data_IF_343815937755
#
_entry.id   IF_343815937755
#
_cell.length_a   1.000
_cell.length_b   1.000
_cell.length_c   1.000
_cell.angle_alpha   90.00
_cell.angle_beta   90.00
_cell.angle_gamma   90.00
#
_symmetry.space_group_name_H-M   'P 1'
#
loop_
_entity.id
_entity.type
_entity.pdbx_description
1 polymer ?
#
# COMPACT_ATOMS: atom_id res chain seq x y z
N UNK A 1 1.78 9.32 13.61
CA UNK A 1 2.06 8.31 13.66
C UNK A 1 1.55 7.57 14.82
N UNK A 2 2.93 7.69 15.82
CA UNK A 2 2.80 6.83 17.45
C UNK A 2 1.42 7.04 17.96
N UNK A 3 0.52 8.43 17.90
CA UNK A 3 -0.61 8.18 18.21
C UNK A 3 -1.73 7.33 18.06
N UNK A 4 -1.37 6.92 16.34
CA UNK A 4 -2.25 6.28 15.56
C UNK A 4 -2.08 5.41 15.67
N UNK A 5 -0.77 4.34 16.03
CA UNK A 5 -0.64 2.62 16.13
C UNK A 5 -0.79 2.34 17.30
N UNK A 6 -1.10 3.73 18.68
CA UNK A 6 -1.76 3.16 19.81
C UNK A 6 -3.17 3.07 19.80
N UNK A 7 -4.09 3.67 18.78
CA UNK A 7 -5.50 3.65 18.85
C UNK A 7 -5.50 2.39 17.92
N UNK A 8 -5.24 2.26 16.76
CA UNK A 8 -4.98 1.26 16.11
C UNK A 8 -3.82 0.17 15.97
N UNK A 9 -3.89 -0.59 16.29
CA UNK A 9 -2.43 -1.49 16.55
C UNK A 9 -2.57 -2.59 15.38
N UNK A 10 -1.48 -2.26 14.42
CA UNK A 10 -1.39 -2.80 13.32
C UNK A 10 -0.35 -3.74 13.80
N UNK A 11 -0.51 -5.13 13.16
CA UNK A 11 0.43 -6.49 13.47
C UNK A 11 1.58 -6.44 11.95
N UNK A 12 1.96 -5.59 11.40
CA UNK A 12 2.88 -5.52 10.20
C UNK A 12 3.65 -3.67 10.10
N UNK A 13 4.56 -4.06 9.38
CA UNK A 13 5.24 -2.70 9.85
C UNK A 13 5.32 -1.99 9.09
N UNK A 14 5.26 -0.47 10.24
CA UNK A 14 5.07 0.99 9.33
C UNK A 14 5.85 1.53 9.39
N UNK A 15 6.36 2.40 8.22
CA UNK A 15 7.22 3.64 7.87
C UNK A 15 6.60 4.84 7.56
N UNK A 16 7.34 5.96 7.96
CA UNK A 16 7.53 6.83 7.48
C UNK A 16 7.86 7.29 5.86
N UNK A 17 7.91 7.83 5.38
CA UNK A 17 8.51 7.72 3.99
C UNK A 17 8.85 9.39 3.77
N UNK A 18 8.80 10.36 4.58
CA UNK A 18 9.54 11.52 4.84
C UNK A 18 9.03 12.78 3.53
N UNK A 19 9.59 13.69 3.16
CA UNK A 19 9.12 14.62 2.36
C UNK A 19 9.03 13.45 0.83
N UNK A 20 10.14 12.57 0.34
CA UNK A 20 10.73 11.47 -0.50
C UNK A 20 9.73 10.85 -0.66
N UNK A 21 8.35 10.20 0.22
CA UNK A 21 7.46 9.29 0.12
C UNK A 21 6.83 9.41 -1.07
N UNK A 22 6.27 10.59 -1.63
CA UNK A 22 5.60 10.88 -2.95
C UNK A 22 6.28 10.55 -4.11
N UNK A 23 7.93 10.55 -4.02
CA UNK A 23 8.33 9.69 -5.34
C UNK A 23 8.69 8.74 -5.38
N UNK A 24 8.37 7.89 -4.51
CA UNK A 24 7.80 5.91 -4.50
C UNK A 24 6.59 6.29 -5.01
N UNK A 25 5.41 6.52 -4.38
CA UNK A 25 4.62 6.60 -4.20
C UNK A 25 3.79 6.98 -6.09
N UNK A 26 4.84 7.62 -6.62
CA UNK A 26 4.89 7.61 -8.59
C UNK A 26 5.26 6.65 -9.19
N UNK A 27 6.25 6.56 -8.41
CA UNK A 27 7.20 5.11 -9.31
C UNK A 27 6.72 4.31 -9.09
N UNK A 28 6.06 3.76 -7.87
CA UNK A 28 5.33 2.57 -7.86
C UNK A 28 3.75 2.45 -8.82
N UNK A 29 3.67 3.52 -9.40
CA UNK A 29 2.40 3.70 -10.60
C UNK A 29 1.55 4.73 -10.09
N UNK A 30 1.18 5.47 -9.30
CA UNK A 30 0.51 6.29 -8.57
C UNK A 30 0.85 7.83 -8.94
N UNK A 31 0.80 8.09 -10.30
CA UNK A 31 1.43 9.33 -10.68
C UNK A 31 0.58 10.67 -10.22
N UNK A 32 -0.71 10.40 -10.03
CA UNK A 32 -1.72 11.56 -9.29
C UNK A 32 -1.07 11.53 -7.79
N UNK A 33 -0.21 10.48 -7.26
CA UNK A 33 0.02 10.64 -5.82
C UNK A 33 -1.47 10.66 -5.16
N UNK A 34 -2.69 9.73 -5.22
CA UNK A 34 -4.20 9.87 -4.57
C UNK A 34 -3.45 9.13 -3.78
N UNK A 35 -4.54 8.88 -2.64
CA UNK A 35 -4.93 8.26 -1.41
C UNK A 35 -6.04 7.90 -1.36
N UNK A 36 -6.31 6.10 -0.30
CA UNK A 36 -4.90 5.24 -0.39
C UNK A 36 -4.37 4.86 -1.42
N UNK A 37 -3.89 4.36 -1.27
CA UNK A 37 -3.22 3.64 -2.85
C UNK A 37 -2.57 2.40 -2.06
N UNK A 38 -2.79 1.16 -3.11
CA UNK A 38 -2.05 -0.02 -2.50
C UNK A 38 -0.99 -0.83 -3.55
N UNK A 39 -0.23 -1.19 -3.38
CA UNK A 39 0.20 -2.34 -4.69
C UNK A 39 0.13 -3.56 -3.39
N UNK A 40 0.28 -4.59 -4.77
CA UNK A 40 1.01 -5.98 -4.63
C UNK A 40 2.06 -6.65 -5.50
N UNK A 41 3.08 -6.91 -4.68
CA UNK A 41 4.45 -7.39 -5.21
C UNK A 41 4.44 -8.99 -5.20
N UNK A 42 4.35 -9.71 -6.74
CA UNK A 42 4.57 -11.16 -6.58
C UNK A 42 5.36 -11.43 -6.21
N UNK A 43 5.76 -13.15 -5.92
CA UNK A 43 6.79 -13.54 -5.82
C UNK A 43 8.75 -13.55 -6.02
N UNK A 44 7.93 -12.77 -7.18
CA UNK A 44 9.67 -12.62 -8.22
C UNK A 44 10.10 -10.85 -7.87
N UNK A 45 8.46 -10.57 -7.01
CA UNK A 45 9.51 -8.95 -6.65
C UNK A 45 8.34 -7.87 -7.40
N UNK A 46 7.91 -7.92 -8.95
CA UNK A 46 7.39 -7.30 -9.71
C UNK A 46 5.81 -7.47 -9.11
N UNK A 47 5.66 -5.85 -9.62
CA UNK A 47 4.59 -5.64 -9.41
C UNK A 47 3.36 -6.41 -10.01
N UNK A 48 2.63 -7.34 -9.56
CA UNK A 48 0.99 -7.63 -10.15
C UNK A 48 -0.36 -7.37 -9.75
N UNK A 49 -0.27 -6.74 -9.15
CA UNK A 49 -1.53 -5.22 -8.67
C UNK A 49 -1.06 -4.08 -8.52
N UNK A 50 -2.13 -2.87 -8.63
CA UNK A 50 -2.24 -1.77 -7.76
C UNK A 50 -4.41 -1.61 -7.67
N UNK A 51 -4.04 -0.78 -6.87
CA UNK A 51 -5.63 0.26 -6.76
C UNK A 51 -4.83 1.77 -5.97
N UNK A 52 -5.65 2.47 -7.32
CA UNK A 52 -6.16 3.95 -6.49
C UNK A 52 -7.54 3.98 -5.56
N UNK A 53 -7.40 4.57 -4.61
CA UNK A 53 -8.82 4.52 -3.94
C UNK A 53 -8.98 2.95 -2.78
N UNK A 54 -9.71 3.48 -1.54
CA UNK A 54 -10.06 2.15 -0.85
C UNK A 54 -10.16 0.87 -1.11
N UNK A 55 -9.36 -0.29 -0.61
CA UNK A 55 -8.68 -1.78 -0.79
C UNK A 55 -10.10 -2.18 -0.18
N UNK A 56 -10.87 -3.44 -0.37
CA UNK A 56 -11.66 -4.22 0.15
C UNK A 56 -11.25 -5.15 0.58
N UNK A 57 -11.85 -5.99 1.79
CA UNK A 57 -10.96 -7.85 1.83
C UNK A 57 -11.62 -8.54 1.15
N UNK A 58 -12.51 -8.55 0.28
CA UNK A 58 -12.83 -9.17 -0.48
C UNK A 58 -12.17 -9.47 -2.23
N UNK A 59 -11.63 -7.76 -2.42
CA UNK A 59 -10.59 -7.68 -3.47
C UNK A 59 -8.94 -8.32 -2.95
N UNK A 60 -8.89 -8.04 -1.79
CA UNK A 60 -6.95 -8.59 -1.26
C UNK A 60 -7.15 -10.19 -1.42
N UNK A 61 -8.53 -10.70 -0.97
CA UNK A 61 -8.39 -12.56 -1.30
C UNK A 61 -8.35 -13.39 -1.95
N UNK A 62 -9.17 -12.35 -3.19
CA UNK A 62 -9.30 -12.74 -4.46
C UNK A 62 -7.90 -13.05 -4.77
N UNK A 63 -6.96 -12.16 -4.84
CA UNK A 63 -5.33 -11.92 -5.20
C UNK A 63 -4.50 -13.10 -4.51
N UNK A 64 -5.18 -14.47 -3.06
CA UNK A 64 -4.58 -15.23 -2.90
C UNK A 64 -4.75 -16.36 -3.74
N UNK A 65 -5.34 -16.08 -4.70
CA UNK A 65 -5.77 -17.27 -5.10
C UNK A 65 -4.88 -17.65 -6.88
N UNK A 66 -4.45 -15.80 -6.72
CA UNK A 66 -3.55 -16.24 -8.21
C UNK A 66 -1.82 -16.99 -7.87
#
# INVERSE_FOLDING_TARGET
MNAFLKKTPLDFAVALAGPEGLGLVRELGNAAGGLPFSVLFDESGEISWRRLGVSRLEDLRALLSS
#
